data_IF_286711215789
#
_entry.id   IF_286711215789
#
_cell.length_a   1.000
_cell.length_b   1.000
_cell.length_c   1.000
_cell.angle_alpha   90.00
_cell.angle_beta   90.00
_cell.angle_gamma   90.00
#
_symmetry.space_group_name_H-M   'P 1'
#
loop_
_entity.id
_entity.type
_entity.pdbx_description
1 polymer ?
#
# COMPACT_ATOMS: atom_id res chain seq x y z
N UNK A 1 -8.23 -22.86 -16.44
CA UNK A 1 -8.05 -21.51 -16.38
C UNK A 1 -7.71 -21.10 -15.56
N UNK A 2 -6.54 -20.23 -15.30
CA UNK A 2 -6.25 -19.39 -14.31
C UNK A 2 -7.05 -18.60 -14.02
N UNK A 3 -6.94 -18.19 -12.58
CA UNK A 3 -6.90 -17.07 -11.54
C UNK A 3 -6.42 -16.07 -11.15
N UNK A 4 -6.06 -15.00 -10.83
CA UNK A 4 -5.62 -13.62 -10.53
C UNK A 4 -6.08 -13.21 -9.31
N UNK A 5 -4.69 -12.61 -8.43
CA UNK A 5 -5.16 -11.89 -7.77
C UNK A 5 -4.54 -10.88 -7.72
N UNK A 6 -5.20 -9.19 -7.21
CA UNK A 6 -4.48 -8.12 -7.66
C UNK A 6 -4.50 -7.58 -5.95
N UNK A 7 -2.67 -7.43 -6.15
CA UNK A 7 -2.33 -6.99 -4.12
C UNK A 7 -1.76 -5.57 -4.99
N UNK A 8 -2.05 -4.95 -3.82
CA UNK A 8 -0.81 -3.57 -3.37
C UNK A 8 -0.11 -3.20 -2.20
N UNK A 9 0.93 -3.19 -2.25
CA UNK A 9 1.68 -3.53 -1.04
C UNK A 9 1.71 -1.58 -0.99
N UNK A 10 2.61 -1.75 0.48
CA UNK A 10 3.31 -0.31 0.86
C UNK A 10 2.09 0.99 0.83
N UNK A 11 0.74 0.22 1.03
CA UNK A 11 -0.59 1.21 1.34
C UNK A 11 -0.09 2.02 3.01
N UNK A 12 0.99 3.39 2.29
CA UNK A 12 0.73 4.45 3.81
C UNK A 12 0.19 5.85 3.55
N UNK A 13 -0.11 6.68 4.53
CA UNK A 13 -0.16 7.73 4.28
C UNK A 13 0.74 8.72 3.36
N UNK A 14 1.79 8.41 3.59
CA UNK A 14 2.89 9.22 2.86
C UNK A 14 2.89 8.76 1.47
N UNK A 15 2.07 8.25 0.45
CA UNK A 15 2.29 7.51 -0.46
C UNK A 15 2.29 8.55 -1.36
N UNK A 16 2.08 8.24 -3.26
CA UNK A 16 1.61 8.99 -4.17
C UNK A 16 0.10 8.45 -4.38
N UNK A 17 -0.81 9.21 -3.36
CA UNK A 17 -2.23 8.88 -3.61
C UNK A 17 -2.39 8.81 -5.10
N UNK A 18 -2.45 10.78 -5.77
CA UNK A 18 -2.72 10.52 -7.22
C UNK A 18 -2.49 9.89 -8.08
N UNK A 19 -1.70 8.72 -7.99
CA UNK A 19 -0.95 7.57 -8.71
C UNK A 19 -1.82 6.63 -8.20
N UNK A 20 -1.55 6.05 -7.08
CA UNK A 20 -2.69 4.93 -6.76
C UNK A 20 -3.66 5.04 -7.44
N UNK A 21 -4.54 5.71 -6.98
CA UNK A 21 -5.84 6.36 -6.99
C UNK A 21 -6.38 5.69 -8.86
N UNK A 22 -5.55 6.58 -9.38
CA UNK A 22 -5.39 6.28 -10.86
C UNK A 22 -6.23 4.82 -11.58
N UNK A 23 -4.45 3.84 -11.05
CA UNK A 23 -4.99 2.70 -10.53
C UNK A 23 -6.25 2.15 -10.36
N UNK A 24 -5.90 2.22 -8.85
CA UNK A 24 -7.16 1.92 -8.67
C UNK A 24 -8.53 1.81 -9.13
N UNK A 25 -9.10 3.37 -9.63
CA UNK A 25 -10.08 3.14 -10.47
C UNK A 25 -10.53 2.43 -11.81
N UNK A 26 -9.40 2.54 -12.66
CA UNK A 26 -9.21 1.28 -13.21
C UNK A 26 -9.79 -0.20 -12.84
N UNK A 27 -9.18 -0.60 -11.74
CA UNK A 27 -10.04 -1.81 -10.72
C UNK A 27 -11.29 -1.82 -10.80
N UNK A 28 -11.66 -0.68 -9.98
CA UNK A 28 -13.43 -0.28 -9.53
C UNK A 28 -14.25 -0.35 -11.11
N UNK A 29 -13.51 0.06 -12.00
CA UNK A 29 -14.42 -0.05 -13.62
C UNK A 29 -14.80 -1.30 -13.74
N UNK A 30 -13.72 -2.14 -13.66
CA UNK A 30 -14.08 -4.30 -13.97
C UNK A 30 -14.37 -4.34 -12.81
N UNK A 31 -14.68 -3.93 -11.72
CA UNK A 31 -15.16 -4.66 -10.97
C UNK A 31 -14.59 -5.57 -10.13
N UNK A 32 -12.81 -5.10 -10.31
CA UNK A 32 -12.28 -5.78 -9.57
C UNK A 32 -11.96 -5.67 -8.32
N UNK A 33 -11.53 -6.73 -6.95
CA UNK A 33 -11.34 -5.87 -5.69
C UNK A 33 -9.99 -6.83 -5.24
N UNK A 34 -9.38 -5.82 -4.61
CA UNK A 34 -7.79 -6.15 -4.56
C UNK A 34 -7.67 -6.14 -2.80
N UNK A 35 -6.37 -6.60 -2.88
CA UNK A 35 -5.89 -6.69 -1.55
C UNK A 35 -5.28 -5.62 -1.12
N UNK A 36 -5.10 -4.87 -0.39
CA UNK A 36 -4.41 -3.78 0.09
C UNK A 36 -3.10 -3.84 1.28
N UNK A 37 -1.94 -4.08 0.88
CA UNK A 37 -0.92 -4.21 2.36
C UNK A 37 -1.15 -2.80 2.97
N UNK A 38 -1.09 -2.57 4.02
CA UNK A 38 -1.51 -1.33 4.65
C UNK A 38 -0.20 -1.31 5.51
N UNK A 39 0.42 -0.40 5.65
CA UNK A 39 1.24 -0.21 6.51
C UNK A 39 1.01 1.04 7.52
N UNK A 40 0.71 0.88 8.85
CA UNK A 40 -0.25 2.26 9.49
C UNK A 40 0.71 3.42 9.95
N UNK A 41 1.99 3.09 10.17
CA UNK A 41 2.85 4.27 10.78
C UNK A 41 4.28 3.83 10.27
N UNK A 42 4.38 4.24 9.02
CA UNK A 42 5.20 4.10 8.03
C UNK A 42 6.62 5.08 8.56
N UNK A 43 8.10 4.75 8.95
CA UNK A 43 9.35 5.17 9.58
C UNK A 43 10.09 5.12 8.50
N UNK A 44 10.22 4.72 6.74
CA UNK A 44 10.81 4.86 5.78
C UNK A 44 10.99 6.66 4.89
N UNK A 45 11.54 7.00 5.33
CA UNK A 45 11.26 8.70 4.73
C UNK A 45 11.55 8.54 2.92
N UNK A 46 12.14 7.10 2.62
CA UNK A 46 12.62 7.41 1.19
C UNK A 46 11.18 6.80 0.47
N UNK A 47 10.08 5.94 1.48
CA UNK A 47 8.79 5.83 0.46
C UNK A 47 7.45 6.76 1.01
N UNK A 48 7.78 8.19 1.86
CA UNK A 48 6.99 8.97 1.87
C UNK A 48 7.61 10.25 0.71
N UNK A 49 6.90 10.35 -0.12
CA UNK A 49 6.65 11.21 -0.74
C UNK A 49 6.02 12.37 -0.76
N UNK A 50 4.67 12.26 -0.27
CA UNK A 50 3.56 12.89 0.13
C UNK A 50 2.83 13.13 1.20
N UNK A 51 3.78 14.10 2.15
CA UNK A 51 3.45 14.27 3.53
C UNK A 51 2.31 14.24 4.31
N UNK A 52 1.36 14.52 3.33
CA UNK A 52 0.41 15.31 3.26
C UNK A 52 -1.24 14.85 3.95
N UNK A 53 -1.48 13.61 3.85
CA UNK A 53 -2.76 12.97 4.13
C UNK A 53 -2.25 12.42 6.08
N UNK A 54 -3.13 13.15 6.59
CA UNK A 54 -3.69 12.99 7.75
C UNK A 54 -4.20 11.30 8.02
N UNK A 55 -3.52 11.31 9.23
CA UNK A 55 -4.05 9.50 9.92
C UNK A 55 -5.73 9.49 9.87
N UNK A 56 -6.41 10.34 10.04
CA UNK A 56 -7.74 10.42 10.52
C UNK A 56 -8.49 9.95 8.86
N UNK A 57 -7.86 11.07 8.01
CA UNK A 57 -8.19 10.84 6.16
C UNK A 57 -7.83 9.92 5.41
N UNK A 58 -6.85 8.88 5.36
CA UNK A 58 -6.29 7.34 5.30
C UNK A 58 -7.24 6.44 6.03
N UNK A 59 -7.55 6.76 7.01
CA UNK A 59 -8.09 5.18 7.82
C UNK A 59 -9.36 5.70 7.24
N UNK A 60 -10.27 6.64 7.15
CA UNK A 60 -11.34 6.80 6.69
C UNK A 60 -11.15 6.19 5.04
N UNK A 61 -10.17 6.47 4.25
CA UNK A 61 -10.12 6.27 2.87
C UNK A 61 -10.13 4.54 2.92
N UNK A 62 -9.22 3.99 3.80
CA UNK A 62 -8.63 2.50 4.41
C UNK A 62 -10.52 1.79 4.27
N UNK A 63 -11.61 2.69 5.10
CA UNK A 63 -12.45 2.15 5.34
C UNK A 63 -13.80 2.26 4.18
N UNK A 64 -13.26 3.10 3.75
CA UNK A 64 -14.17 3.36 2.48
C UNK A 64 -14.02 1.68 1.00
N UNK A 65 -12.72 1.81 1.12
CA UNK A 65 -12.26 0.38 0.16
C UNK A 65 -12.37 -0.95 0.74
N UNK A 66 -12.77 -0.89 2.09
CA UNK A 66 -13.18 -2.24 2.90
C UNK A 66 -14.89 -2.54 2.58
N UNK A 67 -15.77 -1.34 2.69
CA UNK A 67 -16.98 -1.03 2.38
C UNK A 67 -17.14 -1.56 0.74
N UNK A 68 -16.28 -0.90 -0.17
CA UNK A 68 -16.40 -1.52 -1.45
C UNK A 68 -16.31 -3.02 -1.25
N UNK A 69 -15.64 -3.65 -0.77
CA UNK A 69 -15.21 -5.03 -0.85
C UNK A 69 -13.79 -5.47 -0.98
N UNK A 70 -12.72 -4.64 -1.01
CA UNK A 70 -11.31 -4.78 -0.69
C UNK A 70 -11.17 -5.47 0.26
N UNK A 71 -9.77 -6.16 0.60
CA UNK A 71 -8.97 -6.71 1.83
C UNK A 71 -8.45 -5.97 2.26
N UNK A 72 -8.57 -5.35 3.49
CA UNK A 72 -7.34 -5.03 4.06
C UNK A 72 -6.52 -5.95 4.75
N UNK A 73 -5.26 -5.84 4.11
CA UNK A 73 -4.01 -6.86 5.17
C UNK A 73 -2.77 -5.86 5.68
N UNK A 74 -2.52 -6.58 6.92
CA UNK A 74 -1.33 -5.78 7.26
C UNK A 74 -0.04 -6.39 6.45
N UNK A 75 0.99 -5.34 5.80
CA UNK A 75 1.87 -5.03 5.57
C UNK A 75 3.41 -4.81 6.29
N UNK A 76 3.43 -5.03 7.84
CA UNK A 76 3.82 -4.55 9.29
C UNK A 76 3.61 -3.24 9.95
N UNK A 77 3.98 -2.55 10.04
CA UNK A 77 3.44 -1.04 11.13
C UNK A 77 4.65 0.00 10.48
N UNK A 78 6.07 -0.66 10.42
CA UNK A 78 7.01 1.17 10.52
C UNK A 78 7.63 0.83 8.88
N UNK A 79 7.82 -0.26 8.36
CA UNK A 79 8.62 -0.50 6.83
C UNK A 79 10.04 -0.05 7.50
N UNK A 80 10.90 0.22 8.00
CA UNK A 80 12.56 0.08 8.11
C UNK A 80 13.19 -0.97 7.76
N UNK A 81 14.14 -0.19 6.56
CA UNK A 81 15.23 -1.41 6.40
C UNK A 81 16.21 -1.01 7.41
N UNK A 82 16.29 -2.06 8.58
CA UNK A 82 17.32 -2.44 9.55
C UNK A 82 18.24 -3.35 9.07
N UNK A 83 18.21 -4.01 8.12
CA UNK A 83 19.36 -4.96 6.97
C UNK A 83 19.81 -4.09 6.30
N UNK A 84 21.34 -4.36 6.32
CA UNK A 84 22.41 -3.78 5.50
C UNK A 84 22.90 -4.27 4.57
N UNK A 85 22.57 -5.70 5.16
CA UNK A 85 23.39 -7.01 4.33
C UNK A 85 22.27 -7.13 3.01
N UNK A 86 22.72 -7.13 1.60
CA UNK A 86 22.32 -7.58 0.60
C UNK A 86 21.02 -8.97 0.69
N UNK A 87 21.25 -9.39 1.96
CA UNK A 87 20.64 -10.83 1.55
C UNK A 87 21.55 -12.36 0.91
N UNK A 88 20.76 -12.89 0.37
CA UNK A 88 21.04 -14.33 -0.29
C UNK A 88 21.07 -13.65 -1.45
N UNK A 89 20.84 -12.75 -2.17
CA UNK A 89 21.14 -11.68 -3.43
C UNK A 89 21.77 -10.67 -3.62
N UNK A 90 22.59 -10.32 -2.56
CA UNK A 90 23.75 -9.50 -2.58
C UNK A 90 23.27 -8.25 -3.33
N UNK A 91 22.25 -8.02 -3.57
CA UNK A 91 21.69 -6.68 -3.59
C UNK A 91 21.69 -5.15 -3.31
N UNK A 92 22.25 -5.27 -2.12
CA UNK A 92 22.63 -3.93 -1.49
C UNK A 92 24.31 -4.24 -1.16
N UNK A 93 25.12 -4.66 -2.01
CA UNK A 93 26.19 -4.28 -1.80
C UNK A 93 27.25 -3.31 -2.93
#
# INVERSE_FOLDING_TARGET
>A
MSKFILRFDDIIPGMDWNKFLKIKEVAVKYGVKSILGVVPDNKDANLSININMSNSVFFSTLKEFAEYGDTIAQHGTHHTYTIKAGGMLGINE
#
